data_IF_214217527125
#
_entry.id   IF_214217527125
#
_cell.length_a   1.000
_cell.length_b   1.000
_cell.length_c   1.000
_cell.angle_alpha   90.00
_cell.angle_beta   90.00
_cell.angle_gamma   90.00
#
_symmetry.space_group_name_H-M   'P 1'
#
loop_
_entity.id
_entity.type
_entity.pdbx_description
1 polymer ?
2 non-polymer ?
3 non-polymer ?
4 non-polymer ?
5 water ?
#
# COMPACT_ATOMS: atom_id res chain seq x y z
N UNK A 2 11.64 -25.97 2.72
CA UNK A 2 12.81 -26.08 1.82
C UNK A 2 13.94 -25.16 2.30
N UNK A 3 14.52 -25.49 3.47
CA UNK A 3 15.67 -24.76 4.01
C UNK A 3 16.97 -25.27 3.39
N UNK A 4 18.03 -24.45 3.51
CA UNK A 4 19.25 -24.67 2.75
C UNK A 4 20.47 -24.59 3.67
N UNK A 5 20.90 -25.74 4.21
CA UNK A 5 21.80 -25.81 5.34
C UNK A 5 23.16 -25.24 4.94
N UNK A 6 23.81 -24.57 5.92
CA UNK A 6 25.14 -23.99 5.79
C UNK A 6 26.17 -24.90 6.46
N UNK A 7 27.24 -25.22 5.71
CA UNK A 7 28.28 -26.16 6.09
C UNK A 7 29.65 -25.48 5.99
N UNK A 8 30.59 -25.92 6.87
CA UNK A 8 31.97 -25.42 6.92
C UNK A 8 32.75 -25.73 5.64
N UNK A 9 33.52 -24.79 5.06
CA UNK A 9 34.51 -25.15 4.05
C UNK A 9 35.67 -26.00 4.65
N UNK A 20 32.36 -21.05 -5.35
CA UNK A 20 32.71 -22.44 -5.77
C UNK A 20 31.61 -22.95 -6.73
N UNK A 21 31.44 -24.27 -6.81
CA UNK A 21 30.49 -24.91 -7.71
C UNK A 21 29.12 -25.02 -7.05
N UNK A 22 29.05 -25.66 -5.87
CA UNK A 22 27.81 -25.90 -5.15
C UNK A 22 27.00 -24.62 -4.94
N UNK A 23 27.68 -23.47 -4.80
CA UNK A 23 27.03 -22.22 -4.47
C UNK A 23 26.50 -21.54 -5.74
N UNK A 24 27.32 -21.38 -6.79
CA UNK A 24 26.88 -20.72 -8.02
C UNK A 24 25.97 -21.66 -8.84
N UNK A 25 25.97 -22.95 -8.48
CA UNK A 25 24.96 -23.90 -8.90
C UNK A 25 23.59 -23.56 -8.34
N UNK A 26 23.53 -23.29 -7.04
CA UNK A 26 22.33 -22.84 -6.36
C UNK A 26 21.78 -21.52 -6.92
N UNK A 27 22.65 -20.56 -7.25
CA UNK A 27 22.19 -19.28 -7.76
C UNK A 27 21.50 -19.44 -9.09
N UNK A 28 21.99 -20.39 -9.91
CA UNK A 28 21.42 -20.60 -11.22
C UNK A 28 20.05 -21.29 -11.06
N UNK A 29 19.89 -22.21 -10.11
CA UNK A 29 18.61 -22.87 -9.90
C UNK A 29 17.58 -21.91 -9.29
N UNK A 30 18.03 -21.16 -8.28
CA UNK A 30 17.19 -20.20 -7.58
C UNK A 30 16.72 -19.14 -8.58
N UNK A 31 17.67 -18.64 -9.38
CA UNK A 31 17.33 -17.63 -10.37
C UNK A 31 16.22 -18.13 -11.30
N UNK A 32 16.20 -19.46 -11.54
CA UNK A 32 15.23 -20.08 -12.43
C UNK A 32 13.85 -20.05 -11.78
N UNK A 33 13.78 -20.51 -10.51
CA UNK A 33 12.53 -20.50 -9.76
C UNK A 33 11.98 -19.08 -9.57
N UNK A 34 12.85 -18.06 -9.47
CA UNK A 34 12.40 -16.67 -9.36
C UNK A 34 11.84 -16.16 -10.67
N UNK A 35 12.41 -16.59 -11.81
CA UNK A 35 11.95 -16.17 -13.12
C UNK A 35 10.53 -16.72 -13.34
N UNK A 36 10.32 -17.95 -12.86
CA UNK A 36 9.07 -18.69 -12.95
C UNK A 36 8.04 -18.03 -12.05
N UNK A 37 8.41 -17.75 -10.79
CA UNK A 37 7.50 -17.15 -9.82
C UNK A 37 7.10 -15.75 -10.30
N UNK A 38 8.04 -15.04 -10.97
CA UNK A 38 7.79 -13.68 -11.45
C UNK A 38 6.80 -13.67 -12.60
N UNK A 39 6.79 -14.77 -13.38
CA UNK A 39 5.98 -14.93 -14.57
C UNK A 39 4.50 -15.02 -14.18
N UNK A 40 4.21 -15.77 -13.09
CA UNK A 40 2.86 -16.10 -12.68
C UNK A 40 2.35 -15.26 -11.50
N UNK A 41 3.08 -14.23 -11.04
CA UNK A 41 2.66 -13.49 -9.86
C UNK A 41 1.54 -12.49 -10.18
N UNK A 42 0.39 -12.59 -9.50
CA UNK A 42 -0.74 -11.70 -9.70
C UNK A 42 -1.35 -11.16 -8.40
N UNK A 43 -1.06 -11.75 -7.24
CA UNK A 43 -1.88 -11.50 -6.07
C UNK A 43 -1.52 -10.27 -5.23
N UNK A 44 -0.28 -9.78 -5.29
CA UNK A 44 0.22 -8.82 -4.30
C UNK A 44 0.67 -7.56 -5.03
N UNK A 45 0.64 -6.38 -4.37
CA UNK A 45 0.82 -5.11 -5.07
C UNK A 45 2.26 -4.68 -5.33
N UNK A 46 3.05 -5.62 -5.85
CA UNK A 46 4.48 -5.42 -6.10
C UNK A 46 4.71 -5.34 -7.61
N UNK A 47 5.31 -4.19 -8.02
CA UNK A 47 5.71 -3.92 -9.39
C UNK A 47 6.99 -4.70 -9.66
N UNK A 48 6.90 -5.63 -10.63
CA UNK A 48 7.92 -6.63 -10.90
C UNK A 48 8.71 -6.27 -12.17
N UNK A 49 8.32 -5.16 -12.77
CA UNK A 49 8.98 -4.58 -13.92
C UNK A 49 10.07 -3.64 -13.39
N UNK A 50 11.23 -4.23 -13.08
CA UNK A 50 12.34 -3.52 -12.45
C UNK A 50 13.39 -3.15 -13.48
N UNK A 51 13.56 -1.84 -13.69
CA UNK A 51 14.49 -1.40 -14.70
C UNK A 51 15.59 -0.55 -14.06
N UNK A 52 16.60 -1.23 -13.49
CA UNK A 52 17.54 -0.61 -12.57
C UNK A 52 18.92 -1.25 -12.70
N UNK A 53 19.22 -1.86 -13.86
CA UNK A 53 20.47 -2.56 -14.12
C UNK A 53 21.73 -1.72 -13.88
N UNK A 54 21.88 -0.49 -14.43
CA UNK A 54 23.00 0.39 -14.10
C UNK A 54 23.34 0.69 -12.62
N UNK A 55 22.37 0.48 -11.69
CA UNK A 55 22.54 0.85 -10.29
C UNK A 55 23.15 -0.29 -9.48
N UNK A 56 23.38 -1.46 -10.07
CA UNK A 56 23.77 -2.65 -9.32
C UNK A 56 25.27 -2.70 -9.05
N UNK A 57 26.06 -1.87 -9.76
CA UNK A 57 27.39 -1.46 -9.36
C UNK A 57 27.43 -1.10 -7.87
N UNK A 58 26.44 -0.33 -7.41
CA UNK A 58 26.45 0.35 -6.12
C UNK A 58 26.29 -0.64 -4.95
N UNK A 59 25.93 -1.90 -5.24
CA UNK A 59 25.85 -2.99 -4.28
C UNK A 59 27.25 -3.28 -3.72
N UNK A 60 28.24 -2.57 -4.27
CA UNK A 60 29.62 -2.67 -3.85
C UNK A 60 29.85 -1.84 -2.58
N UNK A 61 29.03 -0.80 -2.36
CA UNK A 61 29.17 0.08 -1.21
C UNK A 61 28.13 -0.19 -0.12
N UNK A 62 28.53 0.09 1.13
CA UNK A 62 27.66 -0.04 2.29
C UNK A 62 26.96 1.27 2.53
N UNK A 63 26.00 1.62 1.66
CA UNK A 63 25.31 2.90 1.74
C UNK A 63 24.33 2.84 2.92
N UNK A 64 24.35 3.90 3.73
CA UNK A 64 23.61 3.93 4.97
C UNK A 64 23.29 5.39 5.23
N UNK A 65 21.99 5.75 5.22
CA UNK A 65 21.51 7.10 5.45
C UNK A 65 21.14 7.32 6.90
N UNK A 66 21.67 6.46 7.76
CA UNK A 66 21.79 6.66 9.20
C UNK A 66 21.56 8.12 9.61
N UNK A 67 20.44 8.34 10.30
CA UNK A 67 20.08 9.64 10.85
C UNK A 67 19.03 10.37 10.00
N UNK A 68 18.94 11.68 10.24
CA UNK A 68 17.97 12.54 9.57
C UNK A 68 18.37 12.70 8.11
N UNK A 69 17.43 12.71 7.14
CA UNK A 69 17.81 12.92 5.75
C UNK A 69 18.36 14.33 5.46
N UNK A 70 17.99 15.31 6.28
CA UNK A 70 18.32 16.73 6.08
C UNK A 70 19.49 17.23 6.95
N UNK A 71 19.96 16.41 7.91
CA UNK A 71 21.18 16.67 8.67
C UNK A 71 22.16 15.52 8.43
N UNK A 72 23.25 15.82 7.70
CA UNK A 72 24.30 14.88 7.37
C UNK A 72 25.02 14.35 8.62
N UNK A 73 25.03 13.01 8.77
CA UNK A 73 25.76 12.33 9.84
C UNK A 73 27.22 12.27 9.42
N UNK A 74 28.10 11.86 10.32
CA UNK A 74 29.52 11.77 10.03
C UNK A 74 29.82 10.53 9.21
N UNK A 75 28.89 9.55 9.16
CA UNK A 75 29.04 8.46 8.23
C UNK A 75 28.85 8.97 6.80
N UNK A 76 29.92 8.91 6.05
CA UNK A 76 30.01 9.55 4.75
C UNK A 76 29.46 8.73 3.59
N UNK A 77 29.33 7.40 3.72
CA UNK A 77 28.86 6.54 2.63
C UNK A 77 27.32 6.51 2.59
N UNK A 78 26.71 7.56 2.06
CA UNK A 78 25.26 7.74 2.11
C UNK A 78 24.73 8.34 0.80
N UNK A 79 23.41 8.41 0.67
CA UNK A 79 22.74 8.77 -0.57
C UNK A 79 21.74 9.90 -0.31
N UNK A 80 22.03 10.78 0.65
CA UNK A 80 21.13 11.87 0.97
C UNK A 80 20.86 12.82 -0.19
N UNK A 81 21.79 12.96 -1.16
CA UNK A 81 21.51 13.82 -2.31
C UNK A 81 20.22 13.30 -2.97
N UNK A 82 20.20 11.99 -3.26
CA UNK A 82 19.07 11.31 -3.87
C UNK A 82 17.84 11.33 -2.95
N UNK A 83 18.05 11.02 -1.67
CA UNK A 83 16.94 10.84 -0.75
C UNK A 83 16.15 12.12 -0.70
N UNK A 84 16.87 13.25 -0.63
CA UNK A 84 16.25 14.56 -0.45
C UNK A 84 15.56 15.02 -1.74
N UNK A 85 16.18 14.74 -2.88
CA UNK A 85 15.50 14.89 -4.16
C UNK A 85 14.12 14.22 -4.19
N UNK A 86 14.09 12.91 -3.86
CA UNK A 86 12.89 12.08 -3.88
C UNK A 86 11.88 12.65 -2.91
N UNK A 87 12.32 13.07 -1.73
CA UNK A 87 11.38 13.55 -0.75
C UNK A 87 10.76 14.85 -1.24
N UNK A 88 11.55 15.66 -1.96
CA UNK A 88 11.10 16.98 -2.42
C UNK A 88 9.99 16.80 -3.47
N UNK A 89 10.22 15.86 -4.37
CA UNK A 89 9.24 15.44 -5.33
C UNK A 89 7.94 14.98 -4.66
N UNK A 90 8.04 14.14 -3.63
CA UNK A 90 6.84 13.71 -2.93
C UNK A 90 6.17 14.92 -2.28
N UNK A 91 6.93 15.89 -1.77
CA UNK A 91 6.31 17.04 -1.11
C UNK A 91 5.53 17.86 -2.14
N UNK A 92 6.07 17.97 -3.35
CA UNK A 92 5.43 18.69 -4.44
C UNK A 92 4.14 17.94 -4.79
N UNK A 93 4.27 16.63 -5.08
CA UNK A 93 3.16 15.71 -5.35
C UNK A 93 2.01 15.87 -4.36
N UNK A 94 2.25 16.06 -3.06
CA UNK A 94 1.17 16.13 -2.08
C UNK A 94 0.97 17.55 -1.59
N UNK A 95 1.62 18.51 -2.26
CA UNK A 95 1.39 19.94 -2.05
C UNK A 95 1.74 20.38 -0.62
N UNK A 96 3.00 20.20 -0.22
CA UNK A 96 3.52 20.82 1.00
C UNK A 96 4.87 21.47 0.66
N UNK A 97 5.15 22.66 1.20
CA UNK A 97 6.32 23.40 0.74
C UNK A 97 7.58 22.93 1.50
N UNK A 98 8.77 23.10 0.87
CA UNK A 98 10.08 22.74 1.40
C UNK A 98 10.21 23.06 2.90
N UNK A 99 9.64 24.16 3.37
CA UNK A 99 9.87 24.59 4.73
C UNK A 99 8.66 24.32 5.60
N UNK A 100 7.74 23.47 5.10
CA UNK A 100 6.60 23.06 5.91
C UNK A 100 6.67 21.55 6.21
N UNK A 101 7.54 20.79 5.53
CA UNK A 101 7.48 19.34 5.58
C UNK A 101 8.78 18.70 6.09
N UNK A 102 8.60 17.55 6.76
CA UNK A 102 9.67 16.60 7.04
C UNK A 102 9.22 15.21 6.61
N UNK A 103 10.20 14.38 6.26
CA UNK A 103 9.93 13.00 5.93
C UNK A 103 11.22 12.23 5.67
N UNK A 104 11.07 10.96 5.27
CA UNK A 104 12.23 10.10 5.03
C UNK A 104 11.79 8.90 4.22
N UNK A 105 12.78 8.27 3.60
CA UNK A 105 12.58 7.03 2.89
C UNK A 105 12.72 5.87 3.89
N UNK A 106 11.63 5.08 4.01
CA UNK A 106 11.46 4.04 5.01
C UNK A 106 11.80 2.68 4.40
N UNK A 107 11.65 1.64 5.20
CA UNK A 107 11.79 0.25 4.82
C UNK A 107 10.47 -0.36 4.32
N UNK A 108 9.42 0.45 4.22
CA UNK A 108 8.15 -0.02 3.71
C UNK A 108 6.97 0.73 4.31
N UNK A 109 5.81 0.35 3.81
CA UNK A 109 4.55 0.94 4.22
C UNK A 109 4.22 0.68 5.68
N UNK A 110 4.74 -0.41 6.27
CA UNK A 110 4.46 -0.61 7.69
C UNK A 110 5.28 0.31 8.56
N UNK A 111 6.55 0.57 8.23
CA UNK A 111 7.30 1.60 8.93
C UNK A 111 6.62 2.97 8.79
N UNK A 112 6.11 3.33 7.61
CA UNK A 112 5.46 4.62 7.47
C UNK A 112 4.21 4.73 8.34
N UNK A 113 3.45 3.65 8.44
CA UNK A 113 2.31 3.57 9.33
C UNK A 113 2.75 3.72 10.79
N UNK A 114 3.80 3.01 11.22
CA UNK A 114 4.22 3.13 12.60
C UNK A 114 4.70 4.55 12.90
N UNK A 115 5.31 5.20 11.91
CA UNK A 115 5.82 6.54 12.13
C UNK A 115 4.67 7.52 12.25
N UNK A 116 3.77 7.52 11.26
CA UNK A 116 2.66 8.44 11.25
C UNK A 116 1.73 8.27 12.44
N UNK A 117 1.54 7.04 12.93
CA UNK A 117 0.61 6.85 14.03
C UNK A 117 1.29 7.31 15.31
N UNK A 118 2.62 7.20 15.36
CA UNK A 118 3.38 7.59 16.54
C UNK A 118 3.36 9.11 16.62
N UNK A 119 3.59 9.77 15.50
CA UNK A 119 3.48 11.21 15.44
C UNK A 119 2.16 11.71 16.02
N UNK A 120 1.03 11.10 15.61
CA UNK A 120 -0.29 11.47 16.08
C UNK A 120 -0.49 11.20 17.57
N UNK A 121 0.14 10.15 18.08
CA UNK A 121 0.02 9.86 19.50
C UNK A 121 0.77 10.91 20.31
N UNK A 122 1.72 11.61 19.68
CA UNK A 122 2.57 12.52 20.42
C UNK A 122 1.91 13.90 20.36
N UNK A 123 1.31 14.25 19.22
CA UNK A 123 0.41 15.39 19.12
C UNK A 123 -0.71 15.26 20.17
N UNK A 124 -1.28 14.05 20.39
CA UNK A 124 -2.41 13.85 21.28
C UNK A 124 -2.28 12.57 22.10
N UNK A 125 -1.45 12.58 23.18
CA UNK A 125 -1.25 11.40 24.04
C UNK A 125 -2.49 10.74 24.65
N UNK A 126 -3.58 11.50 24.71
CA UNK A 126 -4.83 11.04 25.30
C UNK A 126 -5.84 10.66 24.19
N UNK A 127 -5.47 11.02 22.94
CA UNK A 127 -6.19 10.73 21.70
C UNK A 127 -6.76 9.31 21.62
N UNK A 128 -8.00 9.22 21.12
CA UNK A 128 -8.55 7.93 20.73
C UNK A 128 -8.13 7.71 19.28
N UNK A 129 -7.80 6.45 18.96
CA UNK A 129 -7.36 6.10 17.61
C UNK A 129 -8.53 5.45 16.86
N UNK A 130 -8.81 5.91 15.64
CA UNK A 130 -9.87 5.37 14.81
C UNK A 130 -9.33 4.93 13.46
N UNK A 131 -9.75 3.72 13.05
CA UNK A 131 -9.52 3.17 11.73
C UNK A 131 -10.65 2.23 11.33
N UNK A 132 -10.77 1.94 10.02
CA UNK A 132 -11.79 1.03 9.56
C UNK A 132 -11.42 -0.42 9.84
N UNK A 133 -12.45 -1.27 9.90
CA UNK A 133 -12.32 -2.72 10.00
C UNK A 133 -11.43 -3.30 8.91
N UNK A 134 -11.23 -2.60 7.78
CA UNK A 134 -10.48 -3.12 6.65
C UNK A 134 -9.12 -2.43 6.51
N UNK A 135 -8.66 -1.84 7.61
CA UNK A 135 -7.30 -1.40 7.76
C UNK A 135 -6.33 -2.59 7.71
N UNK A 136 -5.13 -2.32 7.18
CA UNK A 136 -4.04 -3.29 7.13
C UNK A 136 -3.64 -3.67 8.55
N UNK A 137 -3.18 -4.93 8.72
CA UNK A 137 -2.77 -5.47 10.01
C UNK A 137 -1.65 -4.63 10.65
N UNK A 138 -0.91 -3.85 9.85
CA UNK A 138 0.12 -2.96 10.37
C UNK A 138 -0.50 -1.91 11.30
N UNK A 139 -1.75 -1.49 11.03
CA UNK A 139 -2.36 -0.37 11.75
C UNK A 139 -2.70 -0.82 13.16
N UNK A 140 -3.28 -2.01 13.26
CA UNK A 140 -3.66 -2.57 14.55
C UNK A 140 -2.43 -2.98 15.33
N UNK A 141 -1.42 -3.52 14.63
CA UNK A 141 -0.14 -3.82 15.28
C UNK A 141 0.43 -2.54 15.94
N UNK A 142 0.34 -1.41 15.25
CA UNK A 142 0.91 -0.18 15.75
C UNK A 142 0.20 0.26 17.03
N UNK A 143 -1.13 0.22 17.06
CA UNK A 143 -1.92 0.68 18.20
C UNK A 143 -1.60 -0.13 19.43
N UNK A 144 -1.42 -1.45 19.24
CA UNK A 144 -1.06 -2.34 20.32
C UNK A 144 0.37 -2.08 20.78
N UNK A 145 1.30 -1.93 19.83
CA UNK A 145 2.67 -1.63 20.19
C UNK A 145 2.72 -0.34 20.98
N UNK A 146 1.87 0.60 20.58
CA UNK A 146 1.88 1.94 21.13
C UNK A 146 0.89 2.13 22.27
N UNK A 147 0.19 1.06 22.65
CA UNK A 147 -0.78 1.10 23.73
C UNK A 147 -1.76 2.26 23.55
N UNK A 148 -2.30 2.39 22.34
CA UNK A 148 -3.38 3.32 22.07
C UNK A 148 -4.72 2.56 22.08
N UNK A 149 -5.77 3.29 22.47
CA UNK A 149 -7.12 2.78 22.39
C UNK A 149 -7.57 2.86 20.94
N UNK A 150 -7.89 1.68 20.40
CA UNK A 150 -8.26 1.55 19.00
C UNK A 150 -9.77 1.34 18.88
N UNK A 151 -10.46 2.28 18.22
CA UNK A 151 -11.88 2.14 17.94
C UNK A 151 -12.05 1.74 16.47
N UNK A 152 -12.46 0.49 16.21
CA UNK A 152 -12.66 0.00 14.85
C UNK A 152 -13.97 0.53 14.28
N UNK A 153 -13.85 1.34 13.24
CA UNK A 153 -14.98 1.93 12.56
C UNK A 153 -15.47 0.97 11.48
N UNK A 154 -16.78 0.84 11.36
CA UNK A 154 -17.37 0.00 10.34
C UNK A 154 -17.11 0.53 8.94
N UNK A 155 -17.53 -0.28 7.97
CA UNK A 155 -17.13 -0.21 6.56
C UNK A 155 -18.39 -0.50 5.73
N UNK A 156 -18.60 0.26 4.66
CA UNK A 156 -19.49 -0.05 3.56
C UNK A 156 -19.08 -1.34 2.82
N UNK A 157 -19.95 -1.80 1.91
CA UNK A 157 -19.83 -3.10 1.27
C UNK A 157 -18.49 -3.14 0.52
N UNK A 158 -18.10 -1.99 -0.03
CA UNK A 158 -17.04 -1.90 -1.01
C UNK A 158 -15.68 -1.67 -0.33
N UNK A 159 -15.67 -1.40 0.99
CA UNK A 159 -14.43 -1.34 1.76
C UNK A 159 -14.16 0.03 2.40
N UNK A 160 -14.77 1.10 1.84
CA UNK A 160 -14.67 2.46 2.37
C UNK A 160 -15.06 2.51 3.83
N UNK A 161 -14.44 3.43 4.60
CA UNK A 161 -14.86 3.68 5.98
C UNK A 161 -16.31 4.20 5.93
N UNK A 162 -17.12 3.81 6.91
CA UNK A 162 -18.50 4.26 7.01
C UNK A 162 -18.55 5.50 7.88
N UNK A 163 -18.68 6.70 7.28
CA UNK A 163 -18.59 7.96 8.02
C UNK A 163 -19.83 8.24 8.87
N UNK A 164 -20.89 7.45 8.72
CA UNK A 164 -22.00 7.48 9.66
C UNK A 164 -21.56 6.79 10.95
N UNK A 165 -21.06 5.55 10.85
CA UNK A 165 -20.57 4.82 12.02
C UNK A 165 -19.39 5.57 12.66
N UNK A 166 -18.57 6.21 11.82
CA UNK A 166 -17.53 7.13 12.28
C UNK A 166 -18.14 8.19 13.19
N UNK A 167 -19.11 8.97 12.65
CA UNK A 167 -19.79 10.02 13.39
C UNK A 167 -20.32 9.47 14.72
N UNK A 168 -21.08 8.38 14.66
CA UNK A 168 -21.60 7.76 15.87
C UNK A 168 -20.47 7.58 16.89
N UNK A 169 -19.31 7.06 16.44
CA UNK A 169 -18.21 6.74 17.34
C UNK A 169 -17.49 8.00 17.84
N UNK A 170 -17.26 8.98 16.97
CA UNK A 170 -16.72 10.27 17.38
C UNK A 170 -17.49 10.85 18.57
N UNK A 171 -18.83 10.90 18.47
CA UNK A 171 -19.68 11.61 19.43
C UNK A 171 -19.67 10.90 20.79
N UNK A 172 -19.46 9.59 20.84
CA UNK A 172 -19.38 8.89 22.13
C UNK A 172 -17.98 9.01 22.77
N UNK A 173 -17.05 9.75 22.14
CA UNK A 173 -15.76 10.05 22.73
C UNK A 173 -15.43 11.52 22.44
N UNK A 174 -16.35 12.42 22.83
CA UNK A 174 -16.30 13.80 22.39
C UNK A 174 -15.33 14.62 23.24
N UNK A 175 -15.04 14.14 24.45
CA UNK A 175 -14.03 14.76 25.32
C UNK A 175 -12.66 14.77 24.64
N UNK A 176 -12.17 13.57 24.26
CA UNK A 176 -10.81 13.32 23.80
C UNK A 176 -10.59 13.76 22.34
N UNK A 177 -9.33 14.11 21.96
CA UNK A 177 -8.99 14.37 20.55
C UNK A 177 -9.03 13.06 19.76
N UNK A 178 -9.04 13.21 18.44
CA UNK A 178 -9.18 12.06 17.56
C UNK A 178 -7.90 11.89 16.77
N UNK A 179 -7.33 10.67 16.85
CA UNK A 179 -6.29 10.26 15.90
C UNK A 179 -6.89 9.27 14.90
N UNK A 180 -6.67 9.53 13.61
CA UNK A 180 -7.34 8.76 12.57
C UNK A 180 -6.37 8.24 11.53
N UNK A 181 -6.49 6.95 11.23
CA UNK A 181 -5.88 6.40 10.03
C UNK A 181 -6.96 6.23 8.95
N UNK A 182 -6.64 6.71 7.76
CA UNK A 182 -7.43 6.56 6.55
C UNK A 182 -6.68 5.70 5.55
N UNK A 183 -7.44 4.82 4.93
CA UNK A 183 -6.90 3.82 4.04
C UNK A 183 -7.08 4.35 2.64
N UNK A 184 -5.99 4.82 2.03
CA UNK A 184 -6.01 5.15 0.62
C UNK A 184 -5.66 3.87 -0.15
N UNK A 185 -6.69 3.04 -0.38
CA UNK A 185 -6.51 1.78 -1.08
C UNK A 185 -6.33 0.63 -0.09
N UNK A 186 -7.45 0.13 0.42
CA UNK A 186 -7.41 -0.96 1.38
C UNK A 186 -6.85 -2.23 0.74
N UNK A 187 -6.25 -3.08 1.56
CA UNK A 187 -5.46 -4.20 1.07
C UNK A 187 -6.33 -5.13 0.25
N UNK A 188 -7.47 -5.55 0.80
CA UNK A 188 -8.24 -6.62 0.18
C UNK A 188 -9.05 -6.08 -1.01
N UNK A 189 -9.84 -5.02 -0.83
CA UNK A 189 -10.91 -4.65 -1.76
C UNK A 189 -10.53 -3.46 -2.64
N UNK A 190 -9.49 -2.74 -2.23
CA UNK A 190 -8.98 -1.64 -3.03
C UNK A 190 -9.79 -0.36 -2.85
N UNK A 191 -10.48 -0.23 -1.71
CA UNK A 191 -11.31 0.93 -1.44
C UNK A 191 -10.46 2.13 -1.02
N UNK A 192 -11.03 3.32 -1.23
CA UNK A 192 -10.42 4.59 -0.85
C UNK A 192 -11.34 5.31 0.13
N UNK A 193 -10.91 5.42 1.40
CA UNK A 193 -11.61 6.20 2.39
C UNK A 193 -11.79 7.62 1.86
N UNK A 194 -13.00 8.16 2.08
CA UNK A 194 -13.38 9.48 1.64
C UNK A 194 -12.81 10.51 2.61
N UNK A 195 -11.65 11.09 2.27
CA UNK A 195 -10.95 12.04 3.12
C UNK A 195 -11.84 13.25 3.44
N UNK A 196 -12.31 13.91 2.38
CA UNK A 196 -13.20 15.06 2.47
C UNK A 196 -14.35 14.80 3.44
N UNK A 197 -15.07 13.70 3.25
CA UNK A 197 -16.22 13.43 4.09
C UNK A 197 -15.79 13.22 5.54
N UNK A 198 -14.62 12.60 5.74
CA UNK A 198 -14.12 12.32 7.08
C UNK A 198 -13.82 13.65 7.78
N UNK A 199 -13.15 14.54 7.04
CA UNK A 199 -12.81 15.85 7.54
C UNK A 199 -14.11 16.57 7.96
N UNK A 200 -15.03 16.71 7.00
CA UNK A 200 -16.34 17.30 7.21
C UNK A 200 -17.03 16.70 8.44
N UNK A 201 -17.00 15.37 8.62
CA UNK A 201 -17.70 14.74 9.74
C UNK A 201 -17.12 15.17 11.08
N UNK A 202 -15.78 15.34 11.11
CA UNK A 202 -15.07 15.79 12.30
C UNK A 202 -15.51 17.21 12.66
N UNK A 203 -15.47 18.10 11.67
CA UNK A 203 -15.81 19.51 11.85
C UNK A 203 -17.22 19.65 12.42
N UNK A 204 -18.16 18.81 11.94
CA UNK A 204 -19.55 18.97 12.32
C UNK A 204 -19.90 18.10 13.52
N UNK A 205 -18.91 17.44 14.14
CA UNK A 205 -19.06 16.91 15.50
C UNK A 205 -18.26 17.76 16.47
N UNK A 206 -17.80 18.93 16.02
CA UNK A 206 -17.10 19.89 16.88
C UNK A 206 -15.66 19.49 17.19
N UNK A 207 -15.00 18.84 16.22
CA UNK A 207 -13.55 18.65 16.22
C UNK A 207 -12.95 19.69 15.27
N UNK A 208 -12.26 20.68 15.85
CA UNK A 208 -11.52 21.61 15.03
C UNK A 208 -10.14 21.02 14.72
N UNK A 209 -9.45 21.63 13.73
CA UNK A 209 -8.18 21.16 13.21
C UNK A 209 -7.17 20.82 14.30
N UNK A 210 -7.31 21.44 15.48
CA UNK A 210 -6.33 21.31 16.56
C UNK A 210 -6.80 20.24 17.57
N UNK A 211 -7.81 19.44 17.21
CA UNK A 211 -8.22 18.32 18.06
C UNK A 211 -8.27 16.99 17.29
N UNK A 212 -7.74 16.95 16.07
CA UNK A 212 -7.64 15.68 15.37
C UNK A 212 -6.34 15.67 14.57
N UNK A 213 -5.79 14.45 14.36
CA UNK A 213 -4.65 14.15 13.49
C UNK A 213 -5.08 13.05 12.52
N UNK A 214 -4.89 13.26 11.21
CA UNK A 214 -5.13 12.22 10.22
C UNK A 214 -3.83 11.71 9.60
N UNK A 215 -3.62 10.37 9.66
CA UNK A 215 -2.60 9.73 8.83
C UNK A 215 -3.24 9.01 7.64
N UNK A 216 -2.65 9.19 6.47
CA UNK A 216 -3.07 8.51 5.25
C UNK A 216 -2.12 7.35 4.97
N UNK A 217 -2.66 6.12 5.05
CA UNK A 217 -1.99 4.92 4.61
C UNK A 217 -2.25 4.75 3.12
N UNK A 218 -1.26 5.10 2.29
CA UNK A 218 -1.38 4.97 0.85
C UNK A 218 -0.38 4.00 0.24
N UNK A 219 -0.05 2.95 0.96
CA UNK A 219 0.99 2.03 0.55
C UNK A 219 0.99 1.78 -0.96
N UNK A 220 -0.16 1.44 -1.55
CA UNK A 220 -0.22 1.29 -3.00
C UNK A 220 -0.82 2.52 -3.66
N UNK A 221 -2.07 2.81 -3.31
CA UNK A 221 -2.83 3.75 -4.13
C UNK A 221 -2.49 5.21 -3.82
N UNK A 222 -1.89 5.50 -2.67
CA UNK A 222 -1.44 6.85 -2.37
C UNK A 222 -0.47 7.37 -3.43
N UNK A 223 0.38 6.51 -3.97
CA UNK A 223 1.26 6.92 -5.04
C UNK A 223 0.43 7.22 -6.29
N UNK A 224 -0.54 6.35 -6.56
CA UNK A 224 -1.24 6.31 -7.85
C UNK A 224 -2.27 7.43 -7.98
N UNK A 225 -2.92 7.83 -6.89
CA UNK A 225 -4.11 8.65 -7.02
C UNK A 225 -3.80 10.07 -7.53
N UNK A 226 -2.68 10.75 -7.16
CA UNK A 226 -2.39 12.08 -7.72
C UNK A 226 -2.16 12.12 -9.23
N UNK A 227 -2.14 10.96 -9.89
CA UNK A 227 -1.98 10.94 -11.33
C UNK A 227 -3.33 10.86 -12.04
N UNK A 228 -4.44 10.94 -11.30
CA UNK A 228 -5.74 11.06 -11.93
C UNK A 228 -6.29 12.47 -11.69
N UNK A 229 -7.26 12.89 -12.50
CA UNK A 229 -7.98 14.13 -12.24
C UNK A 229 -9.20 13.88 -11.33
N UNK A 230 -9.31 12.68 -10.71
CA UNK A 230 -10.52 12.25 -10.01
C UNK A 230 -10.28 11.98 -8.52
N UNK A 231 -11.36 11.77 -7.76
CA UNK A 231 -11.29 11.18 -6.43
C UNK A 231 -10.88 12.20 -5.36
N UNK A 232 -10.84 11.82 -4.05
CA UNK A 232 -10.45 12.74 -2.98
C UNK A 232 -8.94 13.00 -2.90
N UNK A 233 -8.53 14.22 -3.29
CA UNK A 233 -7.15 14.62 -3.47
C UNK A 233 -6.39 14.55 -2.15
N UNK A 234 -5.16 14.01 -2.21
CA UNK A 234 -4.26 13.92 -1.07
C UNK A 234 -3.37 15.17 -1.12
N UNK A 235 -3.54 16.05 -0.13
CA UNK A 235 -2.92 17.35 -0.19
C UNK A 235 -2.85 17.89 1.22
N UNK A 236 -1.68 18.44 1.59
CA UNK A 236 -1.57 18.97 2.93
C UNK A 236 -2.25 20.33 3.06
N UNK A 237 -2.87 20.84 1.98
CA UNK A 237 -3.79 21.97 2.05
C UNK A 237 -5.05 21.57 2.82
N UNK A 238 -5.36 20.27 2.85
CA UNK A 238 -6.37 19.82 3.81
C UNK A 238 -5.65 19.53 5.11
N UNK A 239 -6.37 19.46 6.25
CA UNK A 239 -5.74 19.13 7.54
C UNK A 239 -5.41 17.66 7.80
N UNK A 240 -4.61 17.05 6.91
CA UNK A 240 -3.96 15.78 7.18
C UNK A 240 -2.62 16.00 7.89
N UNK A 241 -2.16 14.95 8.58
CA UNK A 241 -0.95 14.99 9.39
C UNK A 241 0.24 14.38 8.66
N UNK A 242 0.02 13.25 7.98
CA UNK A 242 1.10 12.52 7.32
C UNK A 242 0.52 11.57 6.28
N UNK A 243 1.37 11.22 5.32
CA UNK A 243 1.03 10.33 4.24
C UNK A 243 2.21 9.36 4.04
N UNK A 244 1.94 8.04 4.01
CA UNK A 244 2.95 7.06 3.62
C UNK A 244 2.54 6.30 2.37
N UNK A 245 3.57 5.81 1.70
CA UNK A 245 3.53 5.09 0.46
C UNK A 245 4.64 4.02 0.52
N UNK A 246 4.47 2.90 -0.20
CA UNK A 246 5.52 1.90 -0.35
C UNK A 246 6.13 2.06 -1.72
N UNK A 247 7.45 2.09 -1.79
CA UNK A 247 8.14 2.29 -3.05
C UNK A 247 8.24 1.02 -3.88
N UNK A 248 8.30 -0.14 -3.22
CA UNK A 248 8.35 -1.44 -3.90
C UNK A 248 6.95 -1.90 -4.35
N UNK A 250 3.99 0.41 -6.19
CA UNK A 250 3.82 0.86 -7.58
C UNK A 250 5.14 1.14 -8.31
N UNK A 251 6.05 1.95 -7.75
CA UNK A 251 7.24 2.42 -8.47
C UNK A 251 8.12 1.22 -8.82
N UNK A 252 8.26 0.31 -7.86
CA UNK A 252 9.08 -0.87 -8.05
C UNK A 252 10.49 -0.64 -7.50
N UNK A 253 10.95 -1.62 -6.70
CA UNK A 253 12.24 -1.57 -6.05
C UNK A 253 12.60 -2.98 -5.59
N UNK A 254 13.83 -3.48 -5.85
CA UNK A 254 14.19 -4.85 -5.48
C UNK A 254 14.00 -5.14 -3.98
N UNK A 255 14.23 -4.11 -3.14
CA UNK A 255 14.05 -4.24 -1.71
C UNK A 255 12.86 -3.40 -1.28
N UNK A 256 12.09 -3.84 -0.27
CA UNK A 256 11.03 -2.99 0.28
C UNK A 256 11.57 -1.63 0.71
N UNK A 257 10.81 -0.58 0.39
CA UNK A 257 11.04 0.76 0.88
C UNK A 257 9.72 1.52 0.84
N UNK A 258 9.76 2.76 1.31
CA UNK A 258 8.61 3.65 1.23
C UNK A 258 9.02 5.11 1.47
N UNK A 259 8.00 5.98 1.52
CA UNK A 259 8.18 7.40 1.75
C UNK A 259 7.11 7.80 2.75
N UNK A 260 7.52 8.43 3.87
CA UNK A 260 6.62 9.03 4.85
C UNK A 260 6.85 10.55 4.80
N UNK A 261 5.79 11.37 4.67
CA UNK A 261 5.94 12.81 4.70
C UNK A 261 4.93 13.33 5.70
N UNK A 262 5.41 14.18 6.59
CA UNK A 262 4.57 14.82 7.57
C UNK A 262 4.86 16.32 7.61
N UNK A 263 4.14 16.99 8.48
CA UNK A 263 4.35 18.38 8.75
C UNK A 263 5.53 18.52 9.70
N UNK A 264 6.47 19.41 9.33
CA UNK A 264 7.65 19.75 10.11
C UNK A 264 7.34 20.10 11.58
N UNK A 265 6.29 20.87 11.81
CA UNK A 265 5.83 21.16 13.17
C UNK A 265 5.65 19.86 13.93
N UNK A 266 5.21 18.80 13.24
CA UNK A 266 4.88 17.56 13.91
C UNK A 266 6.12 16.78 14.32
N UNK A 267 7.24 16.93 13.60
CA UNK A 267 8.42 16.12 13.85
C UNK A 267 9.19 16.53 15.12
N UNK A 268 8.99 17.73 15.69
CA UNK A 268 9.78 18.19 16.85
C UNK A 268 9.62 17.28 18.07
N UNK A 269 8.45 16.63 18.23
CA UNK A 269 8.22 15.80 19.41
C UNK A 269 8.96 14.46 19.37
N UNK A 270 9.44 13.99 18.19
CA UNK A 270 10.16 12.72 18.05
C UNK A 270 11.66 12.96 17.92
N UNK A 271 12.05 14.08 17.29
CA UNK A 271 13.43 14.35 16.92
C UNK A 271 14.28 14.58 18.17
N UNK A 272 15.36 13.79 18.34
CA UNK A 272 16.36 14.00 19.37
C UNK A 272 17.77 13.99 18.77
N UNK A 273 18.61 14.92 19.21
CA UNK A 273 20.01 14.93 18.82
C UNK A 273 20.63 13.64 19.38
N UNK A 274 21.49 13.02 18.57
CA UNK A 274 22.33 11.89 18.95
C UNK A 274 23.76 12.33 18.64
N UNK A 275 24.57 12.54 19.69
CA UNK A 275 25.87 13.18 19.50
C UNK A 275 26.77 12.34 18.60
N UNK A 276 26.76 10.99 18.68
CA UNK A 276 27.73 10.14 17.98
C UNK A 276 27.38 9.95 16.50
N UNK A 277 26.16 10.34 16.10
CA UNK A 277 25.81 10.46 14.70
C UNK A 277 26.21 11.82 14.11
N UNK A 278 26.26 12.87 14.97
CA UNK A 278 26.17 14.26 14.52
C UNK A 278 24.96 14.43 13.57
N UNK A 279 23.81 13.90 14.04
CA UNK A 279 22.56 13.98 13.32
C UNK A 279 21.45 13.86 14.36
N UNK A 280 20.22 13.82 13.89
CA UNK A 280 19.08 13.65 14.78
C UNK A 280 18.39 12.33 14.45
N UNK A 281 17.73 11.78 15.47
CA UNK A 281 16.94 10.58 15.36
C UNK A 281 15.46 10.95 15.49
N UNK A 282 14.79 10.97 14.33
CA UNK A 282 13.34 11.19 14.22
C UNK A 282 12.66 10.07 13.43
N UNK A 283 13.41 9.00 13.19
CA UNK A 283 12.92 7.86 12.43
C UNK A 283 12.62 6.72 13.39
N UNK A 284 11.80 5.76 12.94
CA UNK A 284 11.63 4.49 13.65
C UNK A 284 12.97 3.72 13.69
N UNK A 285 13.66 3.69 12.55
CA UNK A 285 14.89 2.96 12.34
C UNK A 285 16.10 3.80 12.73
N UNK A 286 17.26 3.10 12.75
CA UNK A 286 18.57 3.68 12.95
C UNK A 286 19.31 3.73 11.61
N UNK A 287 20.14 2.72 11.36
CA UNK A 287 20.67 2.52 10.02
C UNK A 287 19.52 2.43 9.02
N UNK A 288 19.71 3.01 7.83
CA UNK A 288 18.67 3.03 6.80
C UNK A 288 19.26 2.71 5.44
N UNK A 289 18.46 2.00 4.66
CA UNK A 289 18.85 1.68 3.30
C UNK A 289 19.11 2.97 2.50
N UNK A 290 20.33 3.10 1.94
CA UNK A 290 20.68 4.23 1.10
C UNK A 290 20.75 3.89 -0.40
N UNK A 291 20.46 2.65 -0.76
CA UNK A 291 20.29 2.24 -2.15
C UNK A 291 18.89 2.58 -2.68
N UNK A 292 17.86 2.28 -1.89
CA UNK A 292 16.48 2.66 -2.16
C UNK A 292 16.34 4.10 -2.66
N UNK A 293 16.91 5.13 -1.99
CA UNK A 293 16.70 6.51 -2.42
C UNK A 293 17.22 6.75 -3.85
N UNK A 294 18.30 6.06 -4.19
CA UNK A 294 18.91 6.15 -5.51
C UNK A 294 17.99 5.48 -6.53
N UNK A 295 17.54 4.26 -6.19
CA UNK A 295 16.64 3.53 -7.06
C UNK A 295 15.39 4.35 -7.34
N UNK A 296 14.80 4.90 -6.29
CA UNK A 296 13.58 5.68 -6.50
C UNK A 296 13.89 6.97 -7.27
N UNK A 297 15.08 7.54 -7.05
CA UNK A 297 15.47 8.74 -7.77
C UNK A 297 15.61 8.43 -9.26
N UNK A 298 16.23 7.33 -9.60
CA UNK A 298 16.45 6.92 -10.98
C UNK A 298 15.10 6.80 -11.69
N UNK A 299 14.14 6.15 -11.04
CA UNK A 299 12.83 5.87 -11.60
C UNK A 299 12.08 7.18 -11.83
N UNK A 300 11.99 8.04 -10.82
CA UNK A 300 11.23 9.28 -10.96
C UNK A 300 11.78 10.12 -12.11
N UNK A 301 13.09 10.04 -12.32
CA UNK A 301 13.80 10.83 -13.32
C UNK A 301 13.56 10.29 -14.72
N UNK A 302 13.86 8.99 -14.94
CA UNK A 302 13.55 8.32 -16.18
C UNK A 302 12.11 8.60 -16.65
N UNK A 303 11.12 8.64 -15.74
CA UNK A 303 9.74 8.53 -16.15
C UNK A 303 8.99 9.84 -15.95
N UNK A 304 9.24 10.52 -14.84
CA UNK A 304 8.54 11.76 -14.56
C UNK A 304 7.05 11.52 -14.32
N UNK A 305 6.34 12.60 -13.99
CA UNK A 305 4.91 12.58 -13.78
C UNK A 305 4.15 12.09 -15.03
N UNK A 306 4.72 12.19 -16.25
CA UNK A 306 4.03 11.74 -17.45
C UNK A 306 4.11 10.22 -17.58
N UNK A 307 5.31 9.68 -17.33
CA UNK A 307 5.55 8.25 -17.43
C UNK A 307 4.72 7.48 -16.41
N UNK A 308 4.53 8.08 -15.22
CA UNK A 308 3.80 7.42 -14.14
C UNK A 308 2.31 7.43 -14.48
N UNK A 309 1.78 8.62 -14.80
CA UNK A 309 0.40 8.78 -15.26
C UNK A 309 0.03 7.75 -16.32
N UNK A 310 0.94 7.47 -17.24
CA UNK A 310 0.68 6.47 -18.26
C UNK A 310 0.52 5.10 -17.61
N UNK A 311 1.51 4.70 -16.80
CA UNK A 311 1.57 3.38 -16.20
C UNK A 311 0.32 3.18 -15.33
N UNK A 312 -0.09 4.23 -14.62
CA UNK A 312 -1.26 4.15 -13.76
C UNK A 312 -2.52 3.91 -14.58
N UNK A 313 -2.67 4.64 -15.70
CA UNK A 313 -3.89 4.60 -16.49
C UNK A 313 -3.99 3.23 -17.16
N UNK A 314 -2.87 2.69 -17.60
CA UNK A 314 -2.86 1.37 -18.18
C UNK A 314 -3.19 0.29 -17.15
N UNK A 315 -2.73 0.45 -15.89
CA UNK A 315 -3.06 -0.50 -14.85
C UNK A 315 -4.56 -0.45 -14.56
N UNK A 316 -5.21 0.73 -14.51
CA UNK A 316 -6.65 0.79 -14.32
C UNK A 316 -7.37 0.14 -15.51
N UNK A 317 -6.87 0.40 -16.71
CA UNK A 317 -7.50 -0.14 -17.90
C UNK A 317 -7.42 -1.66 -17.82
N UNK A 318 -6.27 -2.20 -17.44
CA UNK A 318 -6.07 -3.64 -17.46
C UNK A 318 -6.86 -4.34 -16.36
N UNK A 319 -7.19 -3.64 -15.27
CA UNK A 319 -8.00 -4.17 -14.18
C UNK A 319 -9.47 -4.25 -14.60
N UNK A 320 -9.96 -3.16 -15.21
CA UNK A 320 -11.29 -3.12 -15.82
C UNK A 320 -11.40 -4.25 -16.85
N UNK A 321 -10.37 -4.45 -17.66
CA UNK A 321 -10.43 -5.58 -18.57
C UNK A 321 -10.60 -6.86 -17.79
N UNK A 322 -9.79 -7.08 -16.76
CA UNK A 322 -9.83 -8.36 -16.07
C UNK A 322 -11.22 -8.55 -15.48
N UNK A 323 -11.72 -7.51 -14.82
CA UNK A 323 -13.04 -7.57 -14.23
C UNK A 323 -14.10 -7.92 -15.28
N UNK A 324 -14.14 -7.20 -16.42
CA UNK A 324 -15.11 -7.46 -17.48
C UNK A 324 -15.05 -8.93 -17.93
N UNK A 325 -13.85 -9.48 -18.14
CA UNK A 325 -13.70 -10.83 -18.65
C UNK A 325 -14.24 -11.83 -17.63
N UNK A 326 -14.08 -11.50 -16.33
CA UNK A 326 -14.51 -12.38 -15.26
C UNK A 326 -16.03 -12.40 -15.21
N UNK A 327 -16.69 -11.23 -15.22
CA UNK A 327 -18.15 -11.15 -15.24
C UNK A 327 -18.73 -11.91 -16.45
N UNK A 328 -18.20 -11.69 -17.64
CA UNK A 328 -18.64 -12.44 -18.82
C UNK A 328 -18.48 -13.95 -18.69
N UNK A 329 -17.54 -14.43 -17.89
CA UNK A 329 -17.47 -15.86 -17.61
C UNK A 329 -18.37 -16.21 -16.42
N UNK A 330 -19.21 -15.26 -15.98
CA UNK A 330 -20.10 -15.45 -14.84
C UNK A 330 -19.36 -15.79 -13.56
N UNK A 331 -18.25 -15.08 -13.30
CA UNK A 331 -17.49 -15.18 -12.06
C UNK A 331 -17.64 -13.88 -11.29
N UNK A 332 -18.06 -13.99 -10.03
CA UNK A 332 -18.29 -12.84 -9.17
C UNK A 332 -16.99 -12.03 -9.12
N UNK A 333 -17.09 -10.72 -9.29
CA UNK A 333 -15.93 -9.86 -9.31
C UNK A 333 -16.38 -8.41 -9.14
N UNK A 334 -15.54 -7.63 -8.47
CA UNK A 334 -15.74 -6.21 -8.26
C UNK A 334 -14.41 -5.48 -8.53
N UNK A 335 -14.53 -4.24 -9.04
CA UNK A 335 -13.44 -3.31 -9.13
C UNK A 335 -13.94 -1.96 -8.67
N UNK A 336 -13.33 -1.39 -7.62
CA UNK A 336 -13.73 -0.09 -7.10
C UNK A 336 -13.31 0.99 -8.10
N UNK A 337 -13.85 2.21 -7.97
CA UNK A 337 -13.61 3.31 -8.90
C UNK A 337 -12.11 3.59 -9.13
N UNK A 338 -11.45 3.88 -8.01
CA UNK A 338 -10.07 4.31 -7.94
C UNK A 338 -9.18 3.15 -7.50
N UNK A 339 -8.96 2.15 -8.38
CA UNK A 339 -8.38 0.90 -7.93
C UNK A 339 -7.82 0.11 -9.10
N UNK A 340 -6.77 -0.67 -8.83
CA UNK A 340 -6.27 -1.68 -9.75
C UNK A 340 -6.45 -3.07 -9.13
N UNK A 341 -7.26 -3.15 -8.08
CA UNK A 341 -7.49 -4.38 -7.33
C UNK A 341 -8.84 -4.96 -7.72
N UNK A 342 -8.77 -6.12 -8.39
CA UNK A 342 -9.93 -6.87 -8.84
C UNK A 342 -10.18 -8.01 -7.87
N UNK A 343 -11.28 -7.88 -7.12
CA UNK A 343 -11.74 -8.84 -6.16
C UNK A 343 -12.66 -9.83 -6.87
N UNK A 344 -12.50 -11.12 -6.61
CA UNK A 344 -13.30 -12.11 -7.31
C UNK A 344 -13.46 -13.36 -6.46
N UNK A 345 -14.37 -14.23 -6.91
CA UNK A 345 -14.66 -15.51 -6.27
C UNK A 345 -13.36 -16.25 -6.06
N UNK A 346 -13.14 -16.65 -4.81
CA UNK A 346 -11.90 -17.29 -4.42
C UNK A 346 -11.79 -18.65 -5.10
N UNK A 347 -10.78 -18.89 -5.98
CA UNK A 347 -10.60 -20.21 -6.58
C UNK A 347 -10.62 -21.28 -5.50
N UNK A 348 -11.27 -22.39 -5.84
CA UNK A 348 -11.48 -23.48 -4.90
C UNK A 348 -10.21 -24.34 -4.88
N UNK A 349 -9.50 -24.40 -6.01
CA UNK A 349 -8.24 -25.12 -6.16
C UNK A 349 -7.09 -24.30 -5.54
N UNK A 350 -6.66 -24.71 -4.34
CA UNK A 350 -5.62 -23.99 -3.62
C UNK A 350 -4.26 -24.17 -4.32
N UNK A 351 -4.06 -25.19 -5.16
CA UNK A 351 -2.82 -25.22 -5.92
C UNK A 351 -2.87 -24.21 -7.08
N UNK A 352 -4.07 -23.86 -7.53
CA UNK A 352 -4.21 -22.79 -8.50
C UNK A 352 -3.92 -21.43 -7.85
N UNK A 353 -4.48 -21.20 -6.65
CA UNK A 353 -4.13 -20.06 -5.80
C UNK A 353 -2.61 -19.90 -5.65
N UNK A 354 -1.85 -20.98 -5.41
CA UNK A 354 -0.42 -20.89 -5.17
C UNK A 354 0.35 -20.68 -6.47
N UNK A 355 -0.19 -21.17 -7.58
CA UNK A 355 0.49 -21.03 -8.87
C UNK A 355 0.49 -19.56 -9.32
N UNK A 356 -0.63 -18.86 -9.07
CA UNK A 356 -0.76 -17.47 -9.47
C UNK A 356 -0.58 -16.51 -8.27
N UNK A 357 -0.31 -17.06 -7.07
CA UNK A 357 0.19 -16.31 -5.93
C UNK A 357 -0.85 -15.27 -5.53
N UNK A 358 -2.10 -15.74 -5.43
CA UNK A 358 -3.26 -14.91 -5.15
C UNK A 358 -3.41 -14.73 -3.66
N UNK A 359 -3.82 -13.53 -3.26
CA UNK A 359 -4.17 -13.24 -1.88
C UNK A 359 -5.65 -13.52 -1.72
N UNK A 360 -6.00 -14.17 -0.60
CA UNK A 360 -7.33 -14.68 -0.33
C UNK A 360 -7.79 -14.22 1.04
N UNK A 361 -9.06 -13.85 1.14
CA UNK A 361 -9.68 -13.66 2.44
C UNK A 361 -11.12 -14.12 2.33
N UNK A 362 -11.51 -15.14 3.12
CA UNK A 362 -12.88 -15.65 3.10
C UNK A 362 -13.20 -16.28 1.74
N UNK A 363 -14.26 -15.78 1.12
CA UNK A 363 -14.64 -16.21 -0.22
C UNK A 363 -14.12 -15.30 -1.32
N UNK A 364 -13.23 -14.36 -1.01
CA UNK A 364 -12.63 -13.47 -2.01
C UNK A 364 -11.17 -13.87 -2.24
N UNK A 365 -10.73 -13.74 -3.48
CA UNK A 365 -9.33 -13.62 -3.82
C UNK A 365 -9.18 -12.28 -4.52
N UNK A 366 -7.95 -11.88 -4.84
CA UNK A 366 -7.82 -10.69 -5.68
C UNK A 366 -6.55 -10.76 -6.53
N UNK A 367 -6.66 -10.07 -7.67
CA UNK A 367 -5.55 -9.81 -8.56
C UNK A 367 -5.30 -8.32 -8.46
N UNK A 368 -4.02 -7.97 -8.26
CA UNK A 368 -3.59 -6.60 -8.35
C UNK A 368 -2.79 -6.44 -9.62
N UNK A 369 -3.27 -5.48 -10.43
CA UNK A 369 -2.79 -5.27 -11.77
C UNK A 369 -1.71 -4.19 -11.71
N UNK A 370 -0.47 -4.66 -11.59
CA UNK A 370 0.72 -3.83 -11.47
C UNK A 370 1.33 -3.68 -12.87
N UNK A 371 2.23 -2.71 -13.12
CA UNK A 371 2.76 -2.49 -14.49
C UNK A 371 3.26 -3.73 -15.22
N UNK A 372 3.88 -4.65 -14.50
CA UNK A 372 4.29 -5.93 -15.07
C UNK A 372 3.11 -6.82 -15.50
N UNK A 373 1.85 -6.51 -15.08
CA UNK A 373 0.70 -7.37 -15.33
C UNK A 373 0.04 -6.95 -16.64
N UNK A 374 0.33 -7.74 -17.68
CA UNK A 374 -0.05 -7.45 -19.05
C UNK A 374 -1.35 -8.16 -19.42
N UNK A 375 -1.98 -7.68 -20.51
CA UNK A 375 -3.17 -8.35 -21.03
C UNK A 375 -2.85 -9.78 -21.46
N UNK A 376 -1.72 -10.00 -22.14
CA UNK A 376 -1.35 -11.35 -22.52
C UNK A 376 -1.33 -12.27 -21.30
N UNK A 377 -0.86 -11.76 -20.15
CA UNK A 377 -0.73 -12.56 -18.94
C UNK A 377 -2.08 -12.77 -18.26
N UNK A 378 -2.94 -11.74 -18.29
CA UNK A 378 -4.29 -11.86 -17.76
C UNK A 378 -5.08 -12.93 -18.54
N UNK A 379 -4.91 -13.00 -19.86
CA UNK A 379 -5.56 -13.99 -20.69
C UNK A 379 -5.07 -15.40 -20.37
N UNK A 380 -3.76 -15.60 -20.19
CA UNK A 380 -3.25 -16.91 -19.83
C UNK A 380 -3.95 -17.40 -18.56
N UNK A 381 -4.22 -16.47 -17.63
CA UNK A 381 -4.79 -16.75 -16.31
C UNK A 381 -6.29 -17.06 -16.42
N UNK A 382 -7.04 -16.19 -17.14
CA UNK A 382 -8.47 -16.38 -17.40
C UNK A 382 -8.76 -17.71 -18.10
N UNK A 383 -7.92 -18.07 -19.08
CA UNK A 383 -7.99 -19.39 -19.70
C UNK A 383 -7.97 -20.47 -18.63
N UNK A 384 -6.94 -20.48 -17.80
CA UNK A 384 -6.77 -21.57 -16.85
C UNK A 384 -7.92 -21.58 -15.85
N UNK A 385 -8.29 -20.39 -15.36
CA UNK A 385 -9.30 -20.30 -14.32
C UNK A 385 -10.62 -20.85 -14.86
N UNK A 386 -10.98 -20.47 -16.09
CA UNK A 386 -12.26 -20.85 -16.66
C UNK A 386 -12.32 -22.38 -16.86
N UNK A 387 -11.29 -22.97 -17.49
CA UNK A 387 -11.19 -24.43 -17.61
C UNK A 387 -11.41 -25.12 -16.27
N UNK A 388 -10.70 -24.70 -15.24
CA UNK A 388 -10.73 -25.42 -13.97
C UNK A 388 -12.06 -25.18 -13.25
N UNK A 389 -12.66 -23.99 -13.40
CA UNK A 389 -13.91 -23.66 -12.72
C UNK A 389 -15.00 -24.66 -13.11
N UNK A 390 -14.97 -25.13 -14.37
CA UNK A 390 -15.99 -26.02 -14.88
C UNK A 390 -16.11 -27.31 -14.04
N UNK A 391 -15.02 -27.77 -13.39
CA UNK A 391 -15.01 -28.99 -12.59
C UNK A 391 -15.34 -28.76 -11.11
N UNK A 392 -15.65 -27.52 -10.70
CA UNK A 392 -15.74 -27.18 -9.28
C UNK A 392 -17.18 -27.18 -8.80
N UNK A 393 -18.09 -26.75 -9.66
CA UNK A 393 -19.44 -26.43 -9.22
C UNK A 393 -20.51 -27.12 -10.10
N UNK A 394 -20.08 -28.06 -10.98
CA UNK A 394 -20.97 -28.95 -11.71
C UNK A 394 -22.06 -29.53 -10.81
N UNK A 395 -23.31 -29.57 -11.32
CA UNK A 395 -24.34 -30.34 -10.65
C UNK A 395 -23.79 -31.75 -10.43
N UNK A 396 -24.01 -32.32 -9.23
CA UNK A 396 -24.91 -31.78 -8.23
C UNK A 396 -24.19 -31.23 -7.01
N UNK A 397 -22.90 -30.87 -7.17
CA UNK A 397 -22.12 -30.22 -6.12
C UNK A 397 -22.69 -28.82 -5.86
N UNK A 398 -22.20 -28.17 -4.80
CA UNK A 398 -22.96 -27.14 -4.10
C UNK A 398 -23.28 -25.91 -4.97
N UNK A 399 -22.51 -25.63 -6.04
CA UNK A 399 -22.76 -24.40 -6.81
C UNK A 399 -22.04 -23.19 -6.18
N UNK A 400 -21.71 -22.12 -6.94
CA UNK A 400 -20.74 -21.12 -6.47
C UNK A 400 -21.08 -20.43 -5.15
N UNK A 401 -20.07 -20.01 -4.36
CA UNK A 401 -20.33 -19.24 -3.14
C UNK A 401 -20.90 -17.85 -3.49
N UNK A 402 -21.68 -17.31 -2.55
CA UNK A 402 -22.31 -16.02 -2.69
C UNK A 402 -21.35 -14.96 -2.14
N UNK A 403 -20.88 -14.04 -3.00
CA UNK A 403 -19.99 -12.97 -2.54
C UNK A 403 -20.76 -11.66 -2.32
N UNK A 404 -22.09 -11.65 -2.44
CA UNK A 404 -22.85 -10.43 -2.19
C UNK A 404 -22.51 -9.81 -0.85
N UNK A 405 -22.37 -10.57 0.26
CA UNK A 405 -22.04 -9.93 1.54
C UNK A 405 -20.69 -9.18 1.50
N UNK A 406 -19.76 -9.59 0.62
CA UNK A 406 -18.41 -9.07 0.54
C UNK A 406 -18.31 -7.93 -0.49
N UNK A 407 -18.99 -8.09 -1.65
CA UNK A 407 -18.76 -7.19 -2.77
C UNK A 407 -20.06 -6.59 -3.31
N UNK A 408 -21.19 -6.83 -2.63
CA UNK A 408 -22.49 -6.40 -3.11
C UNK A 408 -23.07 -7.35 -4.16
N UNK A 409 -24.39 -7.44 -4.16
CA UNK A 409 -25.11 -8.45 -4.93
C UNK A 409 -25.13 -8.09 -6.42
N UNK A 410 -24.96 -6.81 -6.75
CA UNK A 410 -24.76 -6.38 -8.14
C UNK A 410 -23.51 -7.05 -8.75
N UNK A 411 -22.55 -7.46 -7.91
CA UNK A 411 -21.28 -7.99 -8.39
C UNK A 411 -21.20 -9.51 -8.19
N UNK A 412 -22.21 -10.08 -7.52
CA UNK A 412 -22.24 -11.52 -7.30
C UNK A 412 -22.89 -12.25 -8.48
N UNK A 413 -22.31 -13.39 -8.88
CA UNK A 413 -22.83 -14.18 -9.98
C UNK A 413 -23.15 -15.61 -9.51
N UNK A 414 -23.49 -15.76 -8.22
CA UNK A 414 -23.90 -17.06 -7.69
C UNK A 414 -25.25 -17.44 -8.32
N UNK A 415 -25.76 -18.60 -7.92
CA UNK A 415 -26.96 -19.17 -8.54
C UNK A 415 -28.17 -18.24 -8.35
N UNK A 416 -28.20 -17.54 -7.22
CA UNK A 416 -29.28 -16.62 -6.92
C UNK A 416 -29.08 -15.28 -7.64
N UNK A 417 -27.90 -14.65 -7.45
CA UNK A 417 -27.70 -13.26 -7.82
C UNK A 417 -27.40 -13.08 -9.31
N UNK A 418 -26.92 -14.10 -10.01
CA UNK A 418 -26.75 -13.98 -11.47
C UNK A 418 -28.07 -13.64 -12.18
N UNK A 419 -29.22 -14.02 -11.58
CA UNK A 419 -30.52 -13.82 -12.20
C UNK A 419 -30.85 -12.32 -12.24
N UNK A 420 -30.70 -11.66 -11.07
CA UNK A 420 -31.02 -10.24 -10.84
C UNK A 420 -30.37 -9.24 -11.81
N UNK A 421 -29.37 -9.62 -12.61
CA UNK A 421 -28.79 -8.72 -13.60
C UNK A 421 -28.96 -9.33 -15.00
#
# INVERSE_FOLDING_TARGET
TTSLTITEPDVDDDSTSDMEAFMAGVLVRYRKTLIEKTKYHLGYPFNLDLDYGPLAELQHFAINNLGDPFIESNYGVHSRQFEVGVLDWFARLWEIEQKEYWGYITNGGTEGNLHGILIGREVFPDGIFYTSRESHYSIFKAARMYRMECVKVGTLINGEIDCADFKAKLLSNKDKPAIINLNIGTTVKGAVDDIDLVIQTLEECGFSHDRFYIHCDGALFGFMMPFLNRGPKITFKKPIGSVSVSGHXFMGCPTPCGVQITRLEHINALSRNVEYLASRDATITGSRNGHSPIILWYALNRKGFKGFQKEVQKCLRNAHYLKDRLREAGISAMLNELSSTVVFERPLDEEFVRRWQLACEGNMAHVIVMPNVTIEKLDEFLNELVQKRANWYNDGKAGPPCLAPDIGSENCDCDLHKLEH
#
